data_IF_709174984974
#
_entry.id   IF_709174984974
#
_cell.length_a   1.000
_cell.length_b   1.000
_cell.length_c   1.000
_cell.angle_alpha   90.00
_cell.angle_beta   90.00
_cell.angle_gamma   90.00
#
_symmetry.space_group_name_H-M   'P 1'
#
loop_
_entity.id
_entity.type
_entity.pdbx_description
1 polymer ?
#
# COMPACT_ATOMS: atom_id res chain seq x y z
N UNK A 1 0.92 3.31 11.70
CA UNK A 1 0.50 2.49 13.34
C UNK A 1 1.35 1.33 12.33
N UNK A 2 3.29 1.12 12.92
CA UNK A 2 4.01 0.52 13.64
C UNK A 2 3.05 -1.23 14.51
N UNK A 3 2.79 -1.86 13.36
CA UNK A 3 2.07 -3.16 14.84
C UNK A 3 -0.04 -3.10 14.01
N UNK A 4 0.05 -2.59 13.10
CA UNK A 4 -1.59 -3.18 12.42
C UNK A 4 -1.47 -5.05 11.87
N UNK A 5 -2.38 -5.44 12.33
CA UNK A 5 -2.84 -6.45 11.61
C UNK A 5 -3.68 -6.20 10.07
N UNK A 6 -3.46 -6.95 9.04
CA UNK A 6 -4.60 -6.79 8.20
C UNK A 6 -5.76 -7.82 8.47
N UNK A 7 -7.02 -7.00 8.25
CA UNK A 7 -8.19 -7.25 8.54
C UNK A 7 -8.46 -8.45 7.85
N UNK A 8 -7.85 -8.58 6.47
CA UNK A 8 -8.08 -9.47 5.93
C UNK A 8 -7.19 -11.20 5.87
N UNK A 9 -6.36 -11.10 6.11
CA UNK A 9 -5.34 -12.19 6.02
C UNK A 9 -4.60 -12.38 7.91
N UNK A 10 -4.91 -11.68 8.79
CA UNK A 10 -4.63 -11.41 10.22
C UNK A 10 -3.51 -11.65 10.06
N UNK A 11 -2.57 -10.80 9.34
CA UNK A 11 -0.63 -11.40 9.46
C UNK A 11 -0.86 -9.65 9.43
N UNK A 12 0.63 -9.01 9.51
CA UNK A 12 1.39 -7.81 9.44
C UNK A 12 1.82 -7.93 7.80
N UNK A 13 0.72 -7.57 7.02
CA UNK A 13 1.29 -8.00 5.40
C UNK A 13 1.57 -6.49 4.88
N UNK A 14 1.70 -5.40 5.20
CA UNK A 14 1.63 -3.88 4.95
C UNK A 14 2.90 -3.58 4.66
N UNK A 15 3.17 -2.79 3.29
CA UNK A 15 4.72 -1.98 3.08
C UNK A 15 3.89 -0.97 2.16
N UNK A 16 5.50 0.02 2.83
CA UNK A 16 5.03 1.45 2.78
C UNK A 16 5.24 1.37 1.06
N UNK A 17 4.51 2.43 0.58
CA UNK A 17 4.36 3.19 -0.97
C UNK A 17 4.54 4.13 -0.99
N UNK A 18 4.56 4.76 -2.19
CA UNK A 18 3.89 6.47 -2.40
C UNK A 18 2.49 5.87 -3.59
N UNK A 19 1.93 6.95 -3.64
CA UNK A 19 0.57 6.56 -4.30
C UNK A 19 0.99 8.06 -5.34
N UNK A 20 1.09 8.13 -6.51
CA UNK A 20 1.23 9.69 -7.16
C UNK A 20 -0.08 10.36 -7.79
N UNK A 21 -1.38 9.09 -7.94
CA UNK A 21 -2.45 9.65 -8.44
C UNK A 21 -3.40 9.69 -7.44
N UNK A 22 -2.78 9.27 -6.02
CA UNK A 22 -3.81 8.94 -5.13
C UNK A 22 -4.77 10.12 -4.69
N UNK A 23 -5.80 10.39 -3.69
CA UNK A 23 -7.20 11.04 -3.06
C UNK A 23 -5.99 12.38 -2.46
N UNK A 24 -4.82 12.61 -2.50
CA UNK A 24 -4.03 13.22 -2.11
C UNK A 24 -2.88 13.24 -3.02
N UNK A 25 -3.00 13.91 -3.76
CA UNK A 25 -1.74 14.44 -5.00
C UNK A 25 -0.10 13.86 -4.34
N UNK A 26 0.48 12.55 -3.87
CA UNK A 26 1.51 12.45 -3.56
C UNK A 26 1.20 11.47 -2.61
N UNK A 27 0.12 10.61 -2.09
CA UNK A 27 0.06 10.45 -0.98
C UNK A 27 1.01 9.24 -0.67
N UNK A 28 1.90 8.99 0.95
CA UNK A 28 2.08 8.15 0.82
C UNK A 28 2.17 7.18 2.00
N UNK A 29 1.77 5.74 2.05
CA UNK A 29 1.35 5.10 2.95
C UNK A 29 1.66 3.29 3.05
N UNK A 30 0.57 2.92 3.91
CA UNK A 30 0.88 1.35 4.27
C UNK A 30 -0.02 0.54 2.94
N UNK A 31 0.11 -0.16 2.47
CA UNK A 31 -0.63 -1.10 1.15
C UNK A 31 -0.53 -2.29 1.42
N UNK A 32 -1.53 -2.79 1.81
CA UNK A 32 -1.54 -4.73 1.79
C UNK A 32 -0.78 -5.38 0.65
N UNK A 33 -0.17 -6.44 1.08
CA UNK A 33 0.60 -7.11 -0.34
C UNK A 33 -0.69 -8.90 -0.18
N UNK A 34 -1.40 -9.09 0.85
CA UNK A 34 -2.67 -9.78 0.59
C UNK A 34 -3.35 -10.00 -0.48
N UNK A 35 -3.99 -10.69 -1.23
CA UNK A 35 -5.00 -10.53 -2.06
C UNK A 35 -6.13 -9.70 -1.84
N UNK A 36 -6.88 -9.88 -0.53
CA UNK A 36 -7.99 -9.00 -0.35
C UNK A 36 -7.43 -7.86 0.07
N UNK A 37 -6.34 -7.21 0.46
CA UNK A 37 -6.00 -6.03 0.67
C UNK A 37 -5.82 -5.12 -0.19
N UNK A 38 -4.43 -5.90 -1.15
CA UNK A 38 -4.31 -5.20 -2.56
C UNK A 38 -5.84 -4.66 -3.21
N UNK A 39 -6.86 -5.72 -2.90
CA UNK A 39 -8.52 -5.83 -3.97
C UNK A 39 -8.67 -4.34 -3.33
N UNK A 40 -8.85 -4.26 -1.64
CA UNK A 40 -9.19 -3.07 -1.10
C UNK A 40 -8.41 -1.32 -1.38
N UNK A 41 -7.25 -1.99 -1.47
CA UNK A 41 -6.16 -1.01 -1.62
C UNK A 41 -6.46 0.00 -3.08
N UNK A 42 -6.73 -0.95 -4.10
CA UNK A 42 -7.25 -0.70 -5.28
C UNK A 42 -8.28 0.17 -5.26
N UNK A 43 -9.63 -0.31 -4.60
CA UNK A 43 -11.05 0.26 -4.54
C UNK A 43 -10.79 1.39 -4.07
N UNK A 44 -10.06 1.87 -2.75
CA UNK A 44 -9.66 2.97 -2.24
C UNK A 44 -8.60 3.70 -2.99
N UNK A 45 -7.80 3.54 -2.84
CA UNK A 45 -6.93 4.70 -3.88
C UNK A 45 -6.78 4.07 -4.83
N UNK A 46 -7.13 3.19 -6.23
CA UNK A 46 -7.13 3.29 -7.53
C UNK A 46 -5.83 2.36 -7.53
N UNK A 47 -4.84 2.06 -6.61
CA UNK A 47 -3.13 1.72 -6.51
C UNK A 47 -3.33 0.30 -5.31
N UNK A 48 -2.47 -0.61 -5.73
CA UNK A 48 -1.86 -1.49 -4.29
C UNK A 48 -0.69 -1.51 -4.51
N UNK A 49 0.43 -2.02 -3.64
CA UNK A 49 1.47 -2.40 -3.48
C UNK A 49 2.71 -2.68 -5.07
N UNK A 50 2.11 -3.11 -5.84
CA UNK A 50 2.60 -3.45 -7.23
C UNK A 50 2.52 -2.59 -7.67
N UNK A 51 1.02 -1.73 -8.31
CA UNK A 51 1.32 -0.73 -9.09
C UNK A 51 1.69 0.82 -7.98
N UNK A 52 2.24 0.84 -7.24
CA UNK A 52 2.47 2.10 -6.28
C UNK A 52 3.96 2.03 -6.36
N UNK A 53 4.41 3.33 -6.05
CA UNK A 53 5.94 3.61 -6.27
C UNK A 53 6.46 2.71 -5.05
N UNK A 54 8.11 1.89 -5.04
CA UNK A 54 8.66 2.18 -3.81
C UNK A 54 9.56 2.82 -3.30
N UNK A 55 9.68 3.76 -2.45
CA UNK A 55 10.64 4.35 -2.23
C UNK A 55 11.48 4.33 -2.24
N UNK A 56 12.02 3.02 -1.48
CA UNK A 56 13.38 2.41 -0.89
C UNK A 56 14.33 1.63 -2.66
N UNK A 57 13.01 1.78 -3.51
CA UNK A 57 14.09 1.12 -4.79
C UNK A 57 14.87 2.87 -5.32
N UNK A 58 14.61 3.94 -5.02
CA UNK A 58 15.04 5.03 -5.42
C UNK A 58 16.56 5.39 -4.76
N UNK A 59 17.23 4.69 -4.90
CA UNK A 59 18.77 4.89 -4.39
C UNK A 59 20.08 3.65 -5.37
N UNK A 60 20.00 4.27 -6.30
CA UNK A 60 21.12 3.74 -7.37
C UNK A 60 21.85 4.95 -7.78
#
# INVERSE_FOLDING_TARGET
>A
MAGAYCKFCGHRCFVYRIIPDGPQKGWAGHLATCPRGMAHDREQTGHDHTTAINPSQDSD
#
